data_IF_524215710340
#
_entry.id   IF_524215710340
#
_cell.length_a   1.000
_cell.length_b   1.000
_cell.length_c   1.000
_cell.angle_alpha   90.00
_cell.angle_beta   90.00
_cell.angle_gamma   90.00
#
_symmetry.space_group_name_H-M   'P 1'
#
loop_
_entity.id
_entity.type
_entity.pdbx_description
1 polymer ?
#
# COMPACT_ATOMS: atom_id res chain seq x y z
N UNK A 1 -22.92 -2.37 4.89
CA UNK A 1 -21.93 -2.08 3.27
C UNK A 1 -21.35 -0.58 3.93
N UNK A 2 -20.41 -0.44 4.72
CA UNK A 2 -19.61 0.88 4.78
C UNK A 2 -17.92 0.72 3.74
N UNK A 3 -18.33 1.80 2.29
CA UNK A 3 -17.57 1.86 1.75
C UNK A 3 -16.10 2.73 1.67
N UNK A 4 -14.87 2.05 2.15
CA UNK A 4 -13.66 2.81 2.25
C UNK A 4 -13.24 4.15 1.58
N UNK A 5 -12.94 4.72 2.20
CA UNK A 5 -12.44 6.06 1.76
C UNK A 5 -11.13 5.88 0.95
N UNK A 6 -11.09 5.57 -0.04
CA UNK A 6 -10.18 5.47 -0.74
C UNK A 6 -9.57 6.42 -1.78
N UNK A 7 -8.56 6.83 -1.26
CA UNK A 7 -7.67 8.68 -1.99
C UNK A 7 -7.05 8.27 -3.12
N UNK A 8 -6.14 7.26 -3.47
CA UNK A 8 -5.36 7.28 -4.06
C UNK A 8 -4.89 5.80 -4.39
N UNK A 9 -4.51 5.62 -6.22
CA UNK A 9 -3.76 4.39 -6.41
C UNK A 9 -2.79 4.53 -7.45
N UNK A 10 -2.00 3.43 -7.11
CA UNK A 10 -0.62 3.21 -8.00
C UNK A 10 -0.35 1.82 -8.21
N UNK A 11 0.99 1.44 -9.01
CA UNK A 11 0.63 0.53 -9.79
C UNK A 11 2.41 -0.27 -9.53
N UNK A 12 3.13 -1.26 -9.56
CA UNK A 12 4.50 -1.57 -9.58
C UNK A 12 4.06 -3.44 -10.84
N UNK A 13 4.50 -2.60 -12.17
CA UNK A 13 4.13 -3.49 -13.22
C UNK A 13 5.60 -4.20 -13.46
N UNK A 14 7.01 -3.75 -12.63
CA UNK A 14 8.45 -4.11 -13.43
C UNK A 14 7.97 -5.67 -13.51
N UNK A 15 7.26 -6.67 -12.94
CA UNK A 15 6.77 -7.61 -12.76
C UNK A 15 5.34 -8.19 -13.94
N UNK A 16 5.23 -8.13 -15.34
CA UNK A 16 4.09 -8.37 -15.76
C UNK A 16 3.37 -9.01 -15.56
N UNK A 17 3.83 -10.14 -15.12
CA UNK A 17 3.28 -11.91 -15.04
C UNK A 17 2.72 -11.70 -13.59
N UNK A 18 2.99 -10.67 -12.93
CA UNK A 18 2.83 -10.45 -11.46
C UNK A 18 2.81 -8.76 -10.41
N UNK A 19 1.76 -8.59 -11.31
CA UNK A 19 1.38 -6.96 -11.08
C UNK A 19 1.02 -6.65 -9.58
N UNK A 20 1.43 -5.46 -9.42
CA UNK A 20 0.87 -5.25 -7.45
C UNK A 20 0.25 -3.78 -8.24
N UNK A 21 -1.09 -3.67 -7.76
CA UNK A 21 -2.06 -2.31 -7.61
C UNK A 21 -2.19 -2.05 -6.14
N UNK A 22 -1.72 -0.81 -5.85
CA UNK A 22 -1.85 0.05 -4.17
C UNK A 22 -3.11 0.62 -4.40
N UNK A 23 -3.81 0.95 -2.89
CA UNK A 23 -4.79 2.28 -2.91
C UNK A 23 -4.72 2.28 -1.21
N UNK A 24 -4.35 3.37 -1.36
CA UNK A 24 -4.43 4.27 0.37
C UNK A 24 -5.90 4.33 0.57
N UNK A 25 -6.34 4.26 2.02
CA UNK A 25 -7.41 4.90 2.66
C UNK A 25 -7.11 5.92 3.41
N UNK A 26 -7.99 7.24 3.31
CA UNK A 26 -8.04 8.47 3.70
C UNK A 26 -8.82 8.62 5.00
N UNK A 27 -8.22 7.70 6.11
CA UNK A 27 -8.41 7.63 7.46
C UNK A 27 -7.75 6.87 8.52
N UNK A 28 -8.47 7.39 9.59
CA UNK A 28 -7.22 6.91 11.05
C UNK A 28 -6.71 5.71 10.86
N UNK A 29 -7.68 4.67 10.42
CA UNK A 29 -7.21 3.14 10.41
C UNK A 29 -7.81 2.65 9.00
N UNK A 30 -7.20 3.56 7.92
CA UNK A 30 -6.81 3.24 6.37
C UNK A 30 -5.30 2.33 6.24
N UNK A 31 -5.97 1.08 6.07
CA UNK A 31 -4.35 0.53 5.53
C UNK A 31 -3.82 0.62 4.21
N UNK A 32 -2.89 0.87 4.16
CA UNK A 32 -2.45 0.69 2.38
C UNK A 32 -2.95 -0.69 1.93
N UNK A 33 -3.39 -0.69 1.03
CA UNK A 33 -3.99 -2.32 0.52
C UNK A 33 -2.77 -2.69 -0.91
N UNK A 34 -2.60 -3.84 -1.06
CA UNK A 34 -2.23 -4.35 -2.14
C UNK A 34 -3.10 -5.35 -3.30
N UNK A 35 -3.60 -5.19 -3.94
CA UNK A 35 -4.15 -6.58 -4.99
C UNK A 35 -2.98 -7.39 -5.88
N UNK A 36 -2.73 -7.75 -6.35
CA UNK A 36 -2.14 -8.87 -7.07
C UNK A 36 -3.79 -9.68 -7.91
N UNK A 37 -3.26 -9.70 -9.51
CA UNK A 37 -4.91 -10.39 -9.83
C UNK A 37 -3.90 -11.83 -9.83
N UNK A 38 -4.94 -12.84 -9.91
CA UNK A 38 -4.78 -14.64 -10.07
C UNK A 38 -4.11 -14.66 -11.81
N UNK A 39 -4.93 -13.92 -12.69
CA UNK A 39 -4.51 -13.91 -14.16
C UNK A 39 -4.46 -12.49 -14.71
N UNK A 40 -3.17 -12.19 -15.09
CA UNK A 40 -2.86 -10.45 -15.59
C UNK A 40 -3.59 -11.00 -17.08
N UNK A 41 -4.16 -9.85 -17.60
CA UNK A 41 -4.57 -9.50 -18.42
C UNK A 41 -4.13 -8.22 -19.27
N UNK A 42 -3.25 -7.63 -19.74
CA UNK A 42 -3.12 -6.17 -20.37
C UNK A 42 -3.34 -5.77 -21.36
N UNK A 43 -4.58 -6.88 -22.21
CA UNK A 43 -5.23 -6.56 -23.10
C UNK A 43 -6.91 -5.99 -22.49
N UNK A 44 -7.08 -6.16 -21.46
CA UNK A 44 -8.26 -6.11 -20.57
C UNK A 44 -8.10 -5.80 -18.84
N UNK A 45 -7.26 -4.69 -18.71
CA UNK A 45 -7.12 -4.06 -17.27
C UNK A 45 -8.11 -3.72 -16.85
N UNK A 46 -9.15 -3.89 -17.42
CA UNK A 46 -10.44 -3.26 -16.61
C UNK A 46 -11.18 -4.59 -15.62
N UNK A 47 -10.90 -6.05 -16.80
CA UNK A 47 -11.37 -6.75 -16.03
C UNK A 47 -10.21 -7.62 -15.24
N UNK A 48 -9.03 -7.25 -15.24
CA UNK A 48 -8.09 -7.67 -14.65
C UNK A 48 -7.92 -6.95 -13.05
N UNK A 49 -8.56 -5.80 -13.26
CA UNK A 49 -8.73 -5.15 -11.67
C UNK A 49 -9.98 -5.51 -11.13
N UNK A 50 -10.79 -5.68 -12.12
CA UNK A 50 -12.07 -6.57 -10.83
C UNK A 50 -12.53 -7.96 -11.00
N UNK A 51 -11.34 -8.86 -11.34
CA UNK A 51 -11.63 -10.12 -11.68
C UNK A 51 -11.00 -10.61 -10.35
N UNK A 52 -10.56 -12.05 -9.99
CA UNK A 52 -10.25 -12.47 -9.12
C UNK A 52 -8.52 -12.06 -8.73
N UNK A 53 -8.19 -12.48 -7.66
CA UNK A 53 -7.08 -11.99 -6.94
C UNK A 53 -6.66 -12.03 -5.29
N UNK A 54 -5.52 -11.52 -5.13
CA UNK A 54 -4.67 -11.45 -3.68
C UNK A 54 -5.02 -10.34 -3.16
N UNK A 55 -5.87 -10.12 -2.30
CA UNK A 55 -5.60 -8.67 -1.44
C UNK A 55 -4.81 -8.93 -0.27
N UNK A 56 -3.64 -8.21 -0.39
CA UNK A 56 -2.71 -7.83 1.09
C UNK A 56 -2.65 -6.62 1.02
N UNK A 57 -2.39 -6.44 2.48
CA UNK A 57 -2.33 -4.78 3.57
C UNK A 57 -1.46 -4.83 4.15
N UNK A 58 -0.55 -3.59 3.81
CA UNK A 58 0.59 -3.48 4.41
C UNK A 58 0.73 -3.29 5.81
N UNK A 59 2.11 -3.59 6.58
CA UNK A 59 1.98 -3.70 7.95
C UNK A 59 3.54 -3.24 8.18
N UNK A 60 4.05 -1.85 8.84
CA UNK A 60 5.25 -1.64 9.52
C UNK A 60 5.48 -2.05 10.93
N UNK A 61 6.97 -2.56 10.83
CA UNK A 61 7.49 -2.67 12.16
C UNK A 61 8.92 -2.09 12.45
N UNK A 62 8.64 -0.65 12.84
CA UNK A 62 9.47 0.08 13.23
C UNK A 62 11.06 -0.70 13.58
N UNK A 63 11.64 -0.45 13.18
CA UNK A 63 13.10 -0.71 14.11
C UNK A 63 14.09 0.34 13.84
N UNK A 64 13.88 1.83 14.02
CA UNK A 64 14.54 2.80 14.64
C UNK A 64 13.16 3.95 14.39
N UNK A 65 13.72 5.58 14.71
CA UNK A 65 13.01 6.69 14.57
C UNK A 65 12.62 6.95 13.40
N UNK A 66 13.15 6.20 12.21
CA UNK A 66 12.23 6.61 11.24
C UNK A 66 12.77 5.91 10.21
N UNK A 67 12.59 4.61 10.40
CA UNK A 67 12.82 3.44 9.66
C UNK A 67 12.70 2.38 9.94
N UNK A 68 12.20 1.14 9.36
CA UNK A 68 11.60 -0.39 9.76
C UNK A 68 11.33 -1.02 8.49
N UNK A 69 11.30 -2.15 8.87
CA UNK A 69 9.99 -3.26 7.33
C UNK A 69 9.22 -3.08 7.57
N UNK A 70 8.32 -3.01 5.89
CA UNK A 70 7.08 -3.54 5.49
C UNK A 70 7.08 -5.18 5.49
N UNK A 71 5.77 -5.90 5.52
CA UNK A 71 5.38 -7.16 4.93
C UNK A 71 3.99 -6.66 5.14
N UNK A 72 3.59 -7.32 3.94
CA UNK A 72 1.99 -7.24 3.25
C UNK A 72 1.46 -8.95 3.89
N UNK A 73 0.25 -8.61 4.58
CA UNK A 73 -0.55 -9.49 5.04
C UNK A 73 -1.86 -9.50 5.00
N UNK A 74 -2.35 -10.86 5.10
CA UNK A 74 -3.92 -10.85 4.85
C UNK A 74 -4.90 -10.52 5.42
N UNK A 75 -4.52 -10.02 7.22
CA UNK A 75 -5.40 -9.49 8.12
C UNK A 75 -5.42 -8.21 7.98
N UNK A 76 -6.99 -8.02 7.39
CA UNK A 76 -7.19 -6.18 7.72
C UNK A 76 -7.63 -5.73 8.83
N UNK A 77 -7.96 -6.50 9.99
CA UNK A 77 -8.02 -6.23 11.39
C UNK A 77 -6.36 -5.57 12.34
N UNK A 78 -5.69 -6.07 11.94
CA UNK A 78 -4.23 -6.22 12.14
C UNK A 78 -3.83 -4.92 11.46
N UNK A 79 -3.95 -5.13 10.05
CA UNK A 79 -3.80 -4.21 9.40
C UNK A 79 -4.19 -2.71 9.71
N UNK A 80 -5.17 -2.50 9.82
CA UNK A 80 -5.55 -1.24 10.43
C UNK A 80 -5.63 -0.83 12.18
N UNK A 81 -5.11 -1.71 12.52
CA UNK A 81 -4.25 -1.52 14.40
C UNK A 81 -2.90 -1.00 13.48
N UNK A 82 -1.86 -1.44 12.95
CA UNK A 82 -1.20 -0.91 12.50
C UNK A 82 -0.64 0.42 11.71
N UNK A 83 -1.68 0.39 10.73
CA UNK A 83 -1.67 1.75 10.03
C UNK A 83 -2.42 2.80 11.04
N UNK A 84 -3.11 2.58 11.96
CA UNK A 84 -3.45 3.67 13.10
C UNK A 84 -2.23 4.30 13.75
N UNK A 85 -1.39 3.06 14.05
CA UNK A 85 -0.18 3.36 14.91
C UNK A 85 0.99 4.33 13.84
N UNK A 86 1.53 3.66 12.93
CA UNK A 86 2.73 4.26 12.22
C UNK A 86 2.53 4.79 11.13
N UNK A 87 1.20 4.94 10.37
CA UNK A 87 0.93 5.80 9.03
C UNK A 87 -0.58 6.02 8.90
N UNK A 88 -1.32 6.87 9.97
CA UNK A 88 -2.57 6.93 10.12
C UNK A 88 -3.17 8.34 8.96
N UNK A 89 -3.84 7.86 8.17
CA UNK A 89 -4.52 8.93 7.49
C UNK A 89 -3.36 8.85 5.90
N UNK A 90 -3.18 7.93 5.61
CA UNK A 90 -2.73 8.05 4.21
C UNK A 90 -3.53 8.80 3.17
N UNK A 91 -2.22 9.37 2.64
CA UNK A 91 -3.47 10.20 1.10
C UNK A 91 -2.56 9.32 0.08
N UNK A 92 -2.30 10.41 -0.91
CA UNK A 92 -1.69 10.29 -2.13
C UNK A 92 -0.15 9.41 -2.02
N UNK A 93 -0.15 8.39 -2.82
CA UNK A 93 0.74 7.33 -3.34
C UNK A 93 1.13 7.35 -4.91
N UNK A 94 2.45 7.14 -5.20
CA UNK A 94 2.88 6.95 -6.48
C UNK A 94 4.02 5.73 -5.98
N UNK A 95 4.12 5.51 -7.67
CA UNK A 95 5.38 4.74 -7.30
C UNK A 95 6.14 5.01 -8.74
N UNK A 96 7.34 4.92 -8.29
CA UNK A 96 8.54 5.03 -9.07
C UNK A 96 9.57 4.36 -8.96
N UNK A 97 10.12 3.27 -10.22
CA UNK A 97 10.84 1.89 -10.18
C UNK A 97 10.23 1.10 -8.88
N UNK A 98 11.09 1.01 -8.01
CA UNK A 98 11.12 0.27 -7.11
C UNK A 98 10.88 1.04 -5.51
N UNK A 99 10.69 2.15 -5.66
CA UNK A 99 9.72 2.90 -4.68
C UNK A 99 8.53 3.28 -4.44
N UNK A 100 7.80 2.67 -3.28
CA UNK A 100 6.25 3.70 -3.41
C UNK A 100 6.66 4.61 -2.18
N UNK A 101 5.99 6.21 -2.52
CA UNK A 101 5.98 6.96 -2.03
C UNK A 101 4.45 6.90 -1.31
N UNK A 102 4.11 7.73 0.07
CA UNK A 102 2.99 7.99 0.62
C UNK A 102 3.05 8.99 1.41
N UNK A 103 2.30 9.84 1.34
CA UNK A 103 1.64 10.80 2.55
C UNK A 103 1.06 11.10 3.33
N UNK A 104 1.44 10.98 4.41
CA UNK A 104 0.36 10.83 5.89
C UNK A 104 0.14 12.01 6.59
N UNK A 105 -0.83 12.84 6.06
CA UNK A 105 -1.28 13.69 6.45
C UNK A 105 -1.31 13.98 7.84
N UNK A 106 -1.89 13.51 9.21
CA UNK A 106 -1.92 13.33 10.42
C UNK A 106 -0.91 13.45 11.25
N UNK A 107 0.37 12.92 10.56
CA UNK A 107 1.75 13.24 11.40
C UNK A 107 2.64 13.54 10.59
N UNK A 108 1.70 14.97 9.22
CA UNK A 108 2.53 15.54 8.41
C UNK A 108 4.16 14.28 7.94
N UNK A 109 3.38 13.14 7.62
CA UNK A 109 5.00 12.42 6.95
C UNK A 109 5.02 12.08 5.34
N UNK A 110 6.32 11.95 5.17
CA UNK A 110 6.48 11.37 3.82
C UNK A 110 6.99 10.17 4.03
N UNK A 111 6.59 9.10 3.80
CA UNK A 111 6.82 7.82 3.65
C UNK A 111 7.78 7.27 2.56
N UNK A 112 8.67 6.87 2.15
CA UNK A 112 9.66 6.03 0.86
C UNK A 112 9.67 4.38 1.43
N UNK A 113 8.94 3.83 0.57
CA UNK A 113 9.12 2.39 0.76
C UNK A 113 9.72 1.80 -0.52
N UNK A 114 10.61 0.69 -0.10
CA UNK A 114 11.75 -0.06 -0.90
C UNK A 114 10.89 -1.27 -1.33
N UNK A 115 10.27 -1.17 -2.06
CA UNK A 115 9.04 -2.93 -2.39
C UNK A 115 10.23 -4.14 -2.74
N UNK A 116 11.90 -3.68 -2.78
CA UNK A 116 12.35 -4.86 -3.35
C UNK A 116 13.32 -5.55 -1.82
N UNK A 117 13.70 -4.40 -1.50
CA UNK A 117 14.35 -4.47 0.55
C UNK A 117 12.80 -4.77 1.11
N UNK A 118 11.84 -4.65 1.03
CA UNK A 118 10.41 -4.74 2.07
C UNK A 118 10.81 -3.70 3.30
N UNK A 119 11.37 -2.36 2.83
CA UNK A 119 11.92 -1.32 4.31
C UNK A 119 11.16 -0.12 3.97
N UNK A 120 11.06 1.06 4.76
CA UNK A 120 10.52 2.30 4.17
C UNK A 120 11.84 3.25 5.11
N UNK A 121 11.58 4.66 4.72
CA UNK A 121 12.21 5.55 5.77
C UNK A 121 11.12 6.70 5.85
N UNK A 122 10.85 7.35 6.48
CA UNK A 122 10.22 8.51 6.39
C UNK A 122 10.94 9.95 7.07
N UNK A 123 10.06 10.90 6.55
CA UNK A 123 10.70 12.36 6.90
C UNK A 123 9.37 13.50 6.70
N UNK A 124 9.59 14.08 8.04
CA UNK A 124 8.62 15.18 8.88
C UNK A 124 9.15 16.34 8.74
#
# INVERSE_FOLDING_TARGET
>A
FGGGRFESFSYDVRDPVQPRFFASEDRLRGALRRFTPDSPNWDDPWTMLHGSGTLDYMMMTPTGNNTGYITWGSDLFQAQLNAKRNYPESEGIDVEENLLYMVCKRIKSLFIVDLDAMTYSNFS
#
